data_IF_155943759850
#
_entry.id   IF_155943759850
#
_cell.length_a   1.000
_cell.length_b   1.000
_cell.length_c   1.000
_cell.angle_alpha   90.00
_cell.angle_beta   90.00
_cell.angle_gamma   90.00
#
_symmetry.space_group_name_H-M   'P 1'
#
loop_
_entity.id
_entity.type
_entity.pdbx_description
1 polymer ?
#
# COMPACT_ATOMS: atom_id res chain seq x y z
N UNK A 1 14.00 -90.23 -6.43
CA UNK A 1 13.09 -89.01 -5.57
C UNK A 1 13.15 -87.78 -7.11
N UNK A 2 11.83 -87.43 -7.09
CA UNK A 2 11.05 -86.56 -7.80
C UNK A 2 11.12 -85.29 -7.05
N UNK A 3 11.38 -84.18 -7.34
CA UNK A 3 11.20 -82.64 -7.01
C UNK A 3 9.98 -82.03 -7.61
N UNK A 4 8.76 -82.08 -7.20
CA UNK A 4 7.90 -81.24 -7.21
C UNK A 4 7.95 -80.11 -7.11
N UNK A 5 7.88 -78.74 -7.94
CA UNK A 5 7.89 -77.48 -7.95
C UNK A 5 6.69 -76.73 -8.38
N UNK A 6 6.34 -75.97 -7.48
CA UNK A 6 5.06 -75.58 -7.17
C UNK A 6 4.83 -73.89 -8.03
N UNK A 7 4.60 -73.82 -9.15
CA UNK A 7 4.58 -72.54 -9.68
C UNK A 7 3.40 -71.55 -9.22
N UNK A 8 3.65 -71.22 -8.02
CA UNK A 8 2.49 -70.27 -7.65
C UNK A 8 2.38 -69.06 -8.59
N UNK A 9 0.82 -69.20 -8.77
CA UNK A 9 -0.10 -68.41 -10.12
C UNK A 9 -0.34 -67.58 -8.85
N UNK A 10 0.14 -66.25 -8.48
CA UNK A 10 -0.62 -65.17 -7.55
C UNK A 10 -1.56 -64.18 -8.88
N UNK A 11 -2.47 -64.38 -9.31
CA UNK A 11 -3.14 -63.59 -9.88
C UNK A 11 -4.02 -62.64 -9.28
N UNK A 12 -3.33 -61.22 -8.77
CA UNK A 12 -3.76 -60.42 -8.09
C UNK A 12 -4.68 -60.04 -9.18
N UNK A 13 -6.31 -59.43 -8.87
CA UNK A 13 -7.39 -58.85 -9.79
C UNK A 13 -6.73 -57.48 -9.67
N UNK A 14 -5.89 -56.72 -10.57
CA UNK A 14 -6.43 -54.97 -10.63
C UNK A 14 -7.01 -54.79 -11.18
N UNK A 15 -8.72 -55.14 -10.54
CA UNK A 15 -9.91 -54.36 -10.98
C UNK A 15 -10.09 -53.59 -9.96
N UNK A 16 -8.89 -52.13 -10.59
CA UNK A 16 -9.35 -50.80 -9.74
C UNK A 16 -10.32 -49.98 -10.38
N UNK A 17 -11.68 -50.10 -9.58
CA UNK A 17 -12.74 -49.25 -9.71
C UNK A 17 -12.81 -47.69 -10.85
N UNK A 18 -13.36 -48.36 -11.96
CA UNK A 18 -13.64 -47.30 -13.05
C UNK A 18 -14.49 -46.60 -12.91
N UNK A 19 -15.37 -47.28 -11.50
CA UNK A 19 -16.90 -46.43 -10.82
C UNK A 19 -16.88 -45.22 -10.43
N UNK A 20 -15.12 -45.09 -9.69
CA UNK A 20 -15.06 -43.94 -9.14
C UNK A 20 -14.21 -42.91 -9.76
N UNK A 21 -13.98 -42.73 -10.74
CA UNK A 21 -13.15 -42.09 -11.55
C UNK A 21 -13.94 -40.91 -12.09
N UNK A 22 -14.97 -41.31 -12.92
CA UNK A 22 -15.82 -40.38 -13.87
C UNK A 22 -16.60 -39.09 -12.39
N UNK A 23 -17.25 -39.69 -11.09
CA UNK A 23 -18.06 -39.25 -10.10
C UNK A 23 -16.68 -38.31 -9.39
N UNK A 24 -15.68 -38.72 -9.21
CA UNK A 24 -14.35 -37.74 -8.60
C UNK A 24 -14.25 -36.45 -9.74
N UNK A 25 -14.30 -36.65 -10.99
CA UNK A 25 -13.81 -36.01 -11.96
C UNK A 25 -14.98 -34.36 -11.87
N UNK A 26 -16.52 -35.59 -11.61
CA UNK A 26 -17.40 -34.38 -11.41
C UNK A 26 -17.23 -33.41 -10.27
N UNK A 27 -16.79 -34.24 -9.02
CA UNK A 27 -16.46 -33.71 -8.00
C UNK A 27 -16.06 -32.42 -8.07
N UNK A 28 -14.69 -32.54 -8.74
CA UNK A 28 -13.28 -32.06 -8.97
C UNK A 28 -13.85 -30.64 -9.82
N UNK A 29 -14.99 -30.46 -10.72
CA UNK A 29 -15.50 -29.72 -11.40
C UNK A 29 -16.05 -28.88 -10.66
N UNK A 30 -16.94 -28.97 -9.87
CA UNK A 30 -17.99 -28.38 -8.85
C UNK A 30 -17.16 -27.88 -8.07
N UNK A 31 -16.09 -28.51 -7.44
CA UNK A 31 -15.52 -27.49 -6.68
C UNK A 31 -14.59 -26.47 -7.06
N UNK A 32 -14.34 -26.38 -8.08
CA UNK A 32 -13.05 -25.83 -9.40
C UNK A 32 -14.21 -24.23 -9.25
N UNK A 33 -15.58 -24.66 -9.87
CA UNK A 33 -16.48 -23.98 -10.00
C UNK A 33 -17.15 -22.97 -8.58
N UNK A 34 -17.20 -24.02 -7.59
CA UNK A 34 -17.51 -22.68 -6.60
C UNK A 34 -16.49 -22.47 -6.42
N UNK A 35 -15.33 -22.74 -6.40
CA UNK A 35 -14.19 -21.75 -5.86
C UNK A 35 -13.76 -20.66 -6.51
N UNK A 36 -14.15 -20.47 -7.82
CA UNK A 36 -14.38 -19.45 -8.79
C UNK A 36 -15.68 -18.41 -8.20
N UNK A 37 -16.75 -18.65 -8.07
CA UNK A 37 -17.56 -18.55 -7.57
C UNK A 37 -17.40 -17.53 -6.14
N UNK A 38 -16.44 -18.23 -5.34
CA UNK A 38 -16.55 -17.45 -4.25
C UNK A 38 -15.28 -16.38 -4.17
N UNK A 39 -14.41 -16.78 -4.84
CA UNK A 39 -13.44 -15.89 -5.48
C UNK A 39 -13.85 -14.65 -6.24
N UNK A 40 -14.86 -14.28 -7.32
CA UNK A 40 -15.90 -13.78 -7.63
C UNK A 40 -16.65 -13.01 -6.54
N UNK A 41 -17.32 -13.61 -5.65
CA UNK A 41 -17.94 -12.63 -4.82
C UNK A 41 -17.06 -11.94 -3.85
N UNK A 42 -16.15 -12.56 -3.38
CA UNK A 42 -14.92 -12.25 -2.79
C UNK A 42 -14.32 -10.29 -3.39
N UNK A 43 -13.92 -10.84 -4.62
CA UNK A 43 -13.42 -9.73 -5.63
C UNK A 43 -14.49 -8.83 -5.17
N UNK A 44 -15.70 -8.96 -5.70
CA UNK A 44 -16.88 -7.71 -5.99
C UNK A 44 -17.06 -7.33 -4.37
N UNK A 45 -17.18 -7.80 -3.60
CA UNK A 45 -16.74 -7.19 -1.83
C UNK A 45 -16.03 -6.17 -1.64
N UNK A 46 -14.86 -7.11 -2.20
CA UNK A 46 -13.65 -5.97 -1.96
C UNK A 46 -14.05 -4.64 -2.33
N UNK A 47 -13.80 -5.13 -4.24
CA UNK A 47 -14.03 -3.74 -4.83
C UNK A 47 -15.16 -2.95 -4.38
N UNK A 48 -16.29 -3.27 -4.25
CA UNK A 48 -17.46 -2.33 -3.25
C UNK A 48 -17.06 -1.50 -1.83
N UNK A 49 -16.00 -1.99 -1.29
CA UNK A 49 -15.90 -1.72 0.07
C UNK A 49 -14.86 -0.36 -0.56
N UNK A 50 -13.59 -1.10 -1.17
CA UNK A 50 -12.77 0.05 -2.08
C UNK A 50 -13.56 1.40 -2.48
N UNK A 51 -14.12 1.35 -3.03
CA UNK A 51 -15.10 2.00 -4.01
C UNK A 51 -15.87 3.26 -2.90
N UNK A 52 -16.30 2.94 -1.36
CA UNK A 52 -16.70 3.59 -0.60
C UNK A 52 -15.51 4.09 0.00
N UNK A 53 -14.20 3.92 0.19
CA UNK A 53 -12.88 5.02 0.34
C UNK A 53 -12.97 5.74 -0.39
N UNK A 54 -12.91 5.64 -1.82
CA UNK A 54 -12.90 6.31 -3.35
C UNK A 54 -13.92 7.56 -2.73
N UNK A 55 -15.51 7.53 -2.70
CA UNK A 55 -16.48 8.01 -2.60
C UNK A 55 -16.18 9.39 -1.33
N UNK A 56 -15.69 8.66 -0.30
CA UNK A 56 -15.27 9.89 0.59
C UNK A 56 -14.53 10.34 0.63
N UNK A 57 -13.20 9.87 -0.30
CA UNK A 57 -11.73 11.02 -0.64
C UNK A 57 -12.73 11.88 -1.63
N UNK A 58 -13.36 12.20 -2.42
CA UNK A 58 -13.52 12.55 -3.59
C UNK A 58 -15.00 13.13 -3.18
N UNK A 59 -15.50 13.06 -2.19
CA UNK A 59 -16.60 13.91 -1.71
C UNK A 59 -16.20 14.94 -0.28
N UNK A 60 -14.60 14.36 -0.44
CA UNK A 60 -14.01 15.68 1.00
C UNK A 60 -14.47 14.69 2.34
N UNK A 61 -15.25 13.83 2.22
CA UNK A 61 -15.65 13.44 4.10
C UNK A 61 -14.34 12.44 4.10
N UNK A 62 -13.28 13.11 4.60
CA UNK A 62 -11.66 12.33 5.05
C UNK A 62 -12.26 11.45 6.40
N UNK A 63 -13.50 12.20 7.23
CA UNK A 63 -13.26 11.05 8.34
C UNK A 63 -14.48 9.86 7.82
N UNK A 64 -15.41 10.25 6.98
CA UNK A 64 -16.03 8.57 6.27
C UNK A 64 -15.12 7.90 5.87
N UNK A 65 -14.10 8.96 4.87
CA UNK A 65 -12.80 7.76 4.37
C UNK A 65 -12.05 6.89 5.04
N UNK A 66 -11.48 7.55 6.28
CA UNK A 66 -10.74 6.96 7.34
C UNK A 66 -11.19 5.88 7.67
N UNK A 67 -12.66 6.42 8.41
CA UNK A 67 -14.05 4.73 8.71
C UNK A 67 -13.79 3.95 8.08
N UNK A 68 -14.24 4.08 6.34
CA UNK A 68 -14.03 3.14 5.54
C UNK A 68 -12.80 2.44 5.39
N UNK A 69 -11.83 2.93 5.40
CA UNK A 69 -10.66 2.49 4.92
C UNK A 69 -10.03 1.63 5.99
N UNK A 70 -10.38 2.21 7.33
CA UNK A 70 -10.40 1.00 8.62
C UNK A 70 -10.83 -0.31 8.53
N UNK A 71 -12.37 0.03 8.44
CA UNK A 71 -13.38 -1.26 7.84
C UNK A 71 -13.39 -2.35 6.77
N UNK A 72 -12.33 -1.39 5.76
CA UNK A 72 -12.04 -2.45 4.96
C UNK A 72 -10.72 -3.03 5.31
N UNK A 73 -9.72 -2.26 5.70
CA UNK A 73 -8.46 -2.98 6.30
C UNK A 73 -8.93 -4.52 7.53
N UNK A 74 -9.90 -3.91 8.30
CA UNK A 74 -10.58 -5.27 9.27
C UNK A 74 -11.03 -6.27 8.45
N UNK A 75 -12.03 -5.85 6.76
CA UNK A 75 -12.52 -7.10 6.20
C UNK A 75 -11.70 -7.82 5.24
N UNK A 76 -11.01 -6.74 4.60
CA UNK A 76 -10.00 -7.81 3.34
C UNK A 76 -8.95 -7.40 3.61
N UNK A 77 -7.78 -6.72 4.80
CA UNK A 77 -6.69 -6.74 5.18
C UNK A 77 -6.37 -6.06 4.05
N UNK A 78 -4.83 -6.14 3.84
CA UNK A 78 -4.03 -4.71 3.15
C UNK A 78 -4.81 -4.56 1.91
N UNK A 79 -4.36 -3.09 1.07
CA UNK A 79 -4.90 -2.38 -0.40
C UNK A 79 -3.57 -3.45 -1.29
N UNK A 80 -4.31 -3.78 -2.27
CA UNK A 80 -3.69 -4.61 -3.46
C UNK A 80 -3.37 -3.94 -4.04
N UNK A 81 -2.31 -3.67 -4.86
CA UNK A 81 -1.53 -2.55 -6.31
C UNK A 81 -2.33 -1.53 -6.40
N UNK A 82 -3.32 -2.76 -7.22
CA UNK A 82 -4.18 -1.22 -7.96
C UNK A 82 -4.64 -0.52 -6.88
N UNK A 83 -5.44 -0.61 -6.41
CA UNK A 83 -5.94 0.31 -5.12
C UNK A 83 -4.62 1.27 -4.76
N UNK A 84 -3.30 0.92 -4.34
CA UNK A 84 -2.60 1.67 -3.89
C UNK A 84 -2.02 3.07 -5.08
N UNK A 85 -1.76 1.81 -5.81
CA UNK A 85 -1.86 2.95 -7.30
C UNK A 85 -2.92 4.08 -8.05
N UNK A 86 -4.38 3.77 -7.22
CA UNK A 86 -5.41 4.60 -7.12
C UNK A 86 -5.13 5.63 -6.30
N UNK A 87 -4.45 5.48 -4.80
CA UNK A 87 -4.45 6.31 -3.96
C UNK A 87 -3.00 7.03 -4.67
N UNK A 88 -1.90 6.71 -4.84
CA UNK A 88 -1.20 7.21 -5.30
C UNK A 88 -1.62 8.22 -6.52
N UNK A 89 -1.92 7.66 -7.21
CA UNK A 89 -2.47 9.15 -8.58
C UNK A 89 -3.82 9.88 -7.81
N UNK A 90 -4.33 9.53 -6.72
CA UNK A 90 -4.58 10.33 -6.09
C UNK A 90 -4.07 11.54 -5.27
N UNK A 91 -3.00 11.31 -4.77
CA UNK A 91 -1.95 11.89 -4.10
C UNK A 91 -1.64 12.90 -5.00
N UNK A 92 -1.29 12.54 -6.17
CA UNK A 92 -0.94 13.24 -7.44
C UNK A 92 -1.80 14.32 -7.83
N UNK A 93 -2.79 13.93 -8.01
CA UNK A 93 -4.09 15.19 -8.35
C UNK A 93 -4.06 16.08 -6.85
N UNK A 94 -4.13 15.80 -5.61
CA UNK A 94 -3.90 16.77 -4.75
C UNK A 94 -2.90 18.11 -4.83
N UNK A 95 -1.49 16.90 -5.19
CA UNK A 95 -0.09 17.70 -5.39
C UNK A 95 -0.59 18.92 -6.49
N UNK A 96 -1.21 18.45 -7.56
CA UNK A 96 -0.94 19.16 -8.54
C UNK A 96 -2.26 20.31 -8.34
N UNK A 97 -3.32 20.69 -7.92
CA UNK A 97 -4.05 21.23 -7.35
C UNK A 97 -3.54 22.21 -6.46
N UNK A 98 -2.72 22.05 -5.48
CA UNK A 98 -1.70 22.77 -4.49
C UNK A 98 -1.17 23.29 -5.37
N UNK A 99 -0.20 23.12 -6.32
CA UNK A 99 0.65 23.77 -7.24
C UNK A 99 -0.21 24.81 -7.96
N UNK A 100 -1.73 24.61 -8.64
CA UNK A 100 -2.12 25.45 -9.18
C UNK A 100 -2.72 26.41 -8.65
N UNK A 101 -3.38 26.33 -7.37
CA UNK A 101 -3.44 27.51 -6.61
C UNK A 101 -2.63 28.36 -6.21
N UNK A 102 -1.09 27.65 -6.04
CA UNK A 102 0.05 28.47 -5.83
C UNK A 102 0.45 29.16 -6.74
N UNK A 103 0.20 28.65 -7.91
CA UNK A 103 0.72 29.12 -9.22
C UNK A 103 0.21 30.77 -9.43
N UNK A 104 -1.50 30.51 -9.42
CA UNK A 104 -2.66 31.47 -9.24
C UNK A 104 -2.04 32.29 -8.40
N UNK A 105 -1.91 32.30 -7.17
CA UNK A 105 -1.93 33.53 -5.91
C UNK A 105 -0.16 34.07 -6.51
N UNK A 106 0.63 33.89 -6.84
CA UNK A 106 1.74 34.19 -7.59
C UNK A 106 1.60 35.07 -8.77
N UNK A 107 0.89 34.99 -9.67
CA UNK A 107 -0.02 35.56 -11.08
C UNK A 107 -0.65 36.28 -9.96
N UNK A 108 -1.77 36.44 -9.54
CA UNK A 108 -2.09 37.73 -8.80
C UNK A 108 -1.57 38.85 -8.11
N UNK A 109 -0.47 37.91 -7.27
CA UNK A 109 0.40 38.79 -6.65
C UNK A 109 1.43 40.02 -7.90
N UNK A 110 2.07 39.50 -8.66
CA UNK A 110 2.71 39.82 -9.75
C UNK A 110 1.91 41.00 -10.20
N UNK A 111 0.87 41.15 -10.62
CA UNK A 111 0.25 42.33 -11.12
C UNK A 111 -0.04 42.58 -10.30
N UNK A 112 -0.49 42.55 -8.70
CA UNK A 112 -0.85 43.94 -7.75
C UNK A 112 0.74 44.55 -7.70
N UNK A 113 2.16 43.91 -7.60
CA UNK A 113 3.57 44.50 -7.57
C UNK A 113 3.50 45.17 -8.94
N UNK A 114 3.01 45.08 -10.00
CA UNK A 114 2.96 45.50 -11.12
C UNK A 114 2.75 47.12 -11.33
N UNK A 115 1.11 46.74 -10.49
CA UNK A 115 0.29 48.11 -10.35
C UNK A 115 0.84 49.19 -9.49
N UNK A 116 1.24 48.32 -8.25
CA UNK A 116 2.26 49.02 -6.75
C UNK A 116 3.43 50.27 -7.85
N UNK A 117 4.23 49.21 -8.36
CA UNK A 117 5.45 49.74 -9.16
C UNK A 117 4.85 50.90 -9.97
N UNK A 118 4.13 50.75 -10.59
CA UNK A 118 3.50 51.96 -11.78
C UNK A 118 2.96 52.95 -11.01
N UNK A 119 2.24 52.42 -9.52
CA UNK A 119 1.90 54.03 -9.07
C UNK A 119 3.14 55.05 -8.49
N UNK A 120 3.87 53.98 -8.04
CA UNK A 120 5.38 54.54 -7.45
C UNK A 120 5.83 55.54 -8.46
N UNK A 121 6.38 54.97 -9.84
CA UNK A 121 7.26 55.53 -10.89
C UNK A 121 6.73 56.46 -11.53
N UNK A 122 5.30 56.40 -12.04
CA UNK A 122 4.92 56.72 -13.08
C UNK A 122 3.65 57.66 -12.53
N UNK A 123 3.07 57.72 -11.00
CA UNK A 123 2.46 58.64 -10.92
C UNK A 123 2.93 59.67 -9.75
N UNK A 124 4.25 59.23 -8.94
CA UNK A 124 4.81 59.75 -8.22
C UNK A 124 4.18 59.86 -6.87
N UNK A 125 2.96 58.58 -6.55
CA UNK A 125 2.90 58.81 -5.27
C UNK A 125 4.18 57.65 -4.00
N UNK A 126 4.40 58.66 -2.76
CA UNK A 126 4.82 58.33 -2.51
C UNK A 126 4.98 56.79 -1.44
N UNK A 127 6.46 55.94 -1.86
CA UNK A 127 6.62 54.41 -1.44
C UNK A 127 5.74 54.35 -0.36
N UNK A 128 5.94 55.17 1.10
CA UNK A 128 5.41 54.50 2.07
C UNK A 128 3.54 54.32 1.95
N UNK A 129 2.97 55.61 1.27
CA UNK A 129 1.76 55.14 0.85
C UNK A 129 1.28 54.07 -0.10
N UNK A 130 2.17 53.65 -0.90
CA UNK A 130 2.26 52.62 -1.96
C UNK A 130 2.48 51.33 -0.98
N UNK A 131 3.16 51.34 -0.10
CA UNK A 131 3.32 50.00 0.58
C UNK A 131 2.02 49.88 1.86
N UNK A 132 1.40 51.20 2.47
CA UNK A 132 0.50 50.79 2.94
C UNK A 132 -1.05 50.59 2.60
N UNK A 133 -1.18 50.77 1.00
CA UNK A 133 -1.88 50.95 0.16
C UNK A 133 -1.97 48.80 0.06
N UNK A 134 -0.40 48.76 -0.80
CA UNK A 134 -0.41 47.27 -1.08
C UNK A 134 -0.32 46.07 -0.57
N UNK A 135 -0.35 46.24 1.17
CA UNK A 135 -0.87 45.36 1.75
C UNK A 135 -2.10 45.17 1.93
N UNK A 136 -2.69 46.45 2.41
CA UNK A 136 -4.37 46.73 2.25
C UNK A 136 -5.17 45.94 1.27
N UNK A 137 -4.50 46.09 -0.08
CA UNK A 137 -4.99 45.75 -1.40
C UNK A 137 -4.87 44.01 -1.35
N UNK A 138 -3.90 43.43 -0.75
CA UNK A 138 -3.67 41.96 -0.93
C UNK A 138 -4.14 41.44 0.23
N UNK A 139 -4.39 41.77 0.93
CA UNK A 139 -5.56 41.36 2.41
C UNK A 139 -6.68 41.56 1.83
N UNK A 140 -7.29 42.49 1.66
CA UNK A 140 -8.62 42.36 0.60
C UNK A 140 -9.01 41.76 -0.85
N UNK A 141 -7.81 41.18 -1.17
CA UNK A 141 -7.95 40.48 -2.72
C UNK A 141 -8.99 39.39 -2.36
N UNK A 142 -9.96 39.34 -3.13
CA UNK A 142 -10.99 38.20 -2.73
C UNK A 142 -10.41 36.92 -3.36
N UNK A 143 -9.36 36.92 -4.91
CA UNK A 143 -8.80 36.46 -5.43
C UNK A 143 -7.53 35.61 -4.69
N UNK A 144 -6.53 36.24 -4.14
CA UNK A 144 -5.91 35.78 -3.35
C UNK A 144 -6.37 35.02 -2.17
N UNK A 145 -7.68 35.44 -1.37
CA UNK A 145 -8.04 34.41 -0.47
C UNK A 145 -8.30 33.60 -0.72
N UNK A 146 -9.07 33.49 -1.61
CA UNK A 146 -9.63 32.08 -2.33
C UNK A 146 -8.53 30.71 -2.96
N UNK A 147 -7.62 31.58 -3.36
CA UNK A 147 -6.49 30.79 -3.93
C UNK A 147 -5.46 30.25 -2.60
N UNK A 148 -5.27 31.06 -1.52
CA UNK A 148 -5.17 30.64 0.13
C UNK A 148 -5.69 29.65 0.59
N UNK A 149 -6.96 30.10 0.39
CA UNK A 149 -8.41 29.15 1.11
C UNK A 149 -8.14 27.64 0.74
N UNK A 150 -7.94 27.28 -0.99
CA UNK A 150 -7.58 26.30 -1.76
C UNK A 150 -6.38 25.59 -0.97
N UNK A 151 -5.28 26.66 -1.11
CA UNK A 151 -3.91 25.89 -0.68
C UNK A 151 -3.97 24.72 0.87
N UNK A 152 -5.10 26.00 1.86
CA UNK A 152 -4.77 25.59 3.26
C UNK A 152 -5.98 23.73 3.08
N UNK A 153 -6.93 24.08 2.10
CA UNK A 153 -8.12 22.96 1.99
C UNK A 153 -7.18 21.73 1.50
N UNK A 154 -6.63 21.70 0.03
CA UNK A 154 -5.75 20.90 -0.94
C UNK A 154 -4.67 20.35 0.15
N UNK A 155 -4.07 20.78 1.62
CA UNK A 155 -2.76 20.36 2.31
C UNK A 155 -3.34 19.95 3.36
N UNK A 156 -4.23 20.05 3.56
CA UNK A 156 -5.52 19.32 4.61
C UNK A 156 -6.02 18.00 4.38
N UNK A 157 -6.47 17.49 2.93
CA UNK A 157 -6.60 16.48 2.69
C UNK A 157 -4.88 15.59 2.15
N UNK A 158 -4.68 16.35 1.93
CA UNK A 158 -2.76 15.88 1.63
C UNK A 158 -2.47 14.79 2.77
N UNK A 159 -2.60 15.85 4.18
CA UNK A 159 -2.60 15.25 5.57
C UNK A 159 -3.26 13.89 5.06
N UNK A 160 -4.39 14.02 5.30
CA UNK A 160 -5.48 12.75 5.56
C UNK A 160 -5.39 12.04 4.77
N UNK A 161 -4.82 11.66 3.29
CA UNK A 161 -4.66 10.97 2.17
C UNK A 161 -3.00 10.09 2.80
N UNK A 162 -2.39 11.17 3.51
CA UNK A 162 -1.04 10.26 3.76
C UNK A 162 -1.41 9.69 4.85
N UNK A 163 -2.08 9.42 6.08
CA UNK A 163 -2.66 8.36 6.83
C UNK A 163 -3.61 7.50 6.24
N UNK A 164 -4.25 7.65 5.62
CA UNK A 164 -5.30 6.38 4.99
C UNK A 164 -4.00 5.72 3.94
N UNK A 165 -2.98 6.04 3.55
CA UNK A 165 -1.88 5.32 2.70
C UNK A 165 -1.17 4.89 3.33
N UNK A 166 -0.38 5.48 4.67
CA UNK A 166 0.06 4.46 5.72
C UNK A 166 -0.61 3.61 6.48
N UNK A 167 -1.94 3.55 6.91
CA UNK A 167 -2.93 2.80 6.97
C UNK A 167 -2.75 1.51 5.83
N UNK A 168 -2.99 1.32 4.73
CA UNK A 168 -2.76 0.63 3.96
C UNK A 168 -1.87 -0.09 3.53
N UNK A 169 -0.35 0.35 4.31
CA UNK A 169 1.02 0.18 4.11
C UNK A 169 1.72 -0.45 4.94
N UNK A 170 1.22 -0.37 6.20
CA UNK A 170 1.57 -0.57 7.53
C UNK A 170 1.33 -2.11 7.66
N UNK A 171 0.59 -3.04 7.20
CA UNK A 171 0.12 -3.56 7.44
C UNK A 171 0.93 -5.02 6.50
N UNK A 172 1.78 -4.28 5.69
CA UNK A 172 2.28 -4.96 4.23
C UNK A 172 3.59 -5.38 4.79
N UNK A 173 4.30 -4.37 5.56
CA UNK A 173 5.40 -4.81 5.97
C UNK A 173 5.46 -5.78 7.20
N UNK A 174 4.75 -5.70 8.35
CA UNK A 174 4.23 -6.53 8.77
C UNK A 174 3.76 -8.18 8.85
N UNK A 175 3.13 -8.35 7.68
CA UNK A 175 3.05 -9.35 6.87
C UNK A 175 4.18 -10.02 6.57
N UNK A 176 5.33 -9.35 5.33
CA UNK A 176 6.31 -9.93 5.27
C UNK A 176 7.18 -10.39 6.29
N UNK A 177 7.64 -9.63 7.57
CA UNK A 177 8.30 -9.76 8.50
C UNK A 177 7.71 -10.68 9.26
N UNK A 178 6.24 -11.41 9.37
CA UNK A 178 5.97 -12.59 10.17
C UNK A 178 6.00 -13.90 9.20
N UNK A 179 6.09 -13.54 7.42
CA UNK A 179 6.17 -14.68 6.71
C UNK A 179 7.69 -14.99 6.92
N UNK A 180 8.59 -13.78 7.25
CA UNK A 180 10.38 -14.28 7.18
C UNK A 180 10.48 -15.17 8.60
N UNK A 181 9.53 -14.22 10.10
CA UNK A 181 10.00 -14.83 11.08
C UNK A 181 9.84 -16.22 11.39
N UNK A 182 8.47 -16.78 10.53
CA UNK A 182 7.64 -18.12 10.37
C UNK A 182 8.29 -19.17 9.62
N UNK A 183 9.06 -18.38 8.26
CA UNK A 183 9.87 -19.25 7.38
C UNK A 183 10.99 -20.18 8.46
N UNK A 184 11.70 -19.15 9.10
CA UNK A 184 12.94 -19.59 9.96
C UNK A 184 12.41 -20.26 11.10
N UNK A 185 11.22 -20.41 11.23
CA UNK A 185 10.54 -21.75 12.43
C UNK A 185 10.66 -22.74 11.80
N UNK A 186 10.57 -22.96 10.65
CA UNK A 186 10.34 -24.24 9.77
C UNK A 186 11.73 -24.73 9.48
N UNK A 187 12.93 -24.17 9.68
CA UNK A 187 14.13 -25.07 9.53
C UNK A 187 13.58 -26.63 10.31
N UNK A 188 13.89 -28.23 9.74
CA UNK A 188 13.76 -28.90 10.28
C UNK A 188 14.77 -29.09 11.18
N UNK A 189 14.81 -29.64 12.60
CA UNK A 189 15.73 -30.01 13.36
C UNK A 189 16.52 -30.78 12.31
N UNK A 190 17.77 -30.87 12.15
CA UNK A 190 18.85 -31.33 11.50
C UNK A 190 19.12 -32.26 12.61
N UNK A 191 18.88 -33.23 13.02
CA UNK A 191 19.29 -34.49 13.70
C UNK A 191 20.36 -33.81 13.86
N UNK A 192 20.99 -33.62 15.32
CA UNK A 192 22.16 -33.79 15.42
C UNK A 192 22.87 -35.37 15.36
N UNK A 193 23.67 -35.42 14.63
CA UNK A 193 24.30 -36.51 14.30
C UNK A 193 25.45 -36.76 15.15
N UNK A 194 25.71 -37.12 15.80
CA UNK A 194 26.79 -37.36 16.98
C UNK A 194 28.01 -37.68 16.18
N UNK A 195 28.36 -36.40 16.76
CA UNK A 195 29.79 -35.89 16.48
C UNK A 195 30.90 -36.55 17.71
N UNK A 196 31.37 -37.79 17.54
CA UNK A 196 32.29 -38.28 18.15
C UNK A 196 33.41 -37.88 17.71
N UNK A 197 34.47 -36.79 19.13
CA UNK A 197 35.00 -37.03 19.46
C UNK A 197 36.59 -37.45 18.37
N UNK A 198 37.10 -36.01 17.85
CA UNK A 198 38.48 -36.17 17.08
C UNK A 198 39.01 -34.96 18.32
N UNK A 199 39.68 -35.65 19.28
CA UNK A 199 40.42 -34.63 20.07
C UNK A 199 41.91 -34.16 18.70
N UNK A 200 42.05 -32.96 18.55
CA UNK A 200 43.04 -32.75 17.80
C UNK A 200 43.82 -31.51 18.71
N UNK A 201 44.46 -31.42 19.63
CA UNK A 201 45.92 -30.30 20.21
C UNK A 201 45.85 -29.17 20.12
N UNK A 202 45.76 -28.56 20.63
CA UNK A 202 47.16 -27.20 21.05
C UNK A 202 47.24 -26.49 19.69
N UNK A 203 47.09 -25.36 19.86
CA UNK A 203 48.39 -24.37 20.30
C UNK A 203 47.74 -22.78 20.80
N UNK A 204 48.21 -22.37 21.84
CA UNK A 204 48.34 -21.31 22.37
C UNK A 204 49.13 -20.21 21.34
N UNK A 205 48.49 -18.95 20.95
CA UNK A 205 49.43 -17.85 20.96
C UNK A 205 48.93 -16.54 21.03
N UNK A 206 49.18 -15.80 22.07
CA UNK A 206 48.97 -14.80 22.96
C UNK A 206 49.63 -13.78 22.40
N UNK A 207 49.04 -12.84 21.51
CA UNK A 207 49.77 -11.69 20.91
C UNK A 207 48.59 -10.37 22.05
N UNK A 208 49.31 -9.94 22.61
CA UNK A 208 49.71 -8.12 22.91
C UNK A 208 49.76 -7.47 22.10
N UNK A 209 48.93 -6.35 21.98
CA UNK A 209 49.40 -5.09 21.31
C UNK A 209 48.05 -4.33 21.58
N UNK A 210 48.08 -3.36 22.42
CA UNK A 210 48.61 -1.59 22.63
C UNK A 210 48.37 -1.10 20.93
N UNK A 211 47.42 0.23 20.79
CA UNK A 211 47.46 1.12 21.71
C UNK A 211 45.77 1.64 21.42
#
# INVERSE_FOLDING_TARGET
MYRKRYTSTSSASERGSILSFSRFQRLRKIITSLKTQISSMEGTNRKESFEKVQKGLESDDFWTAGFEMARFEKMHGHLDNTEMEWLINYQEYIHKQIKDHILSTIVVSKNQAQEDFHDWLNNGTPIDVVAAQSSKTFHKSHEIQTHLLGIKDWTRRAGFLSIIIKKGKQEWIMKMERKENAAWIKIPKVGTRDQRTASIGNNKKRIKLSE
#
